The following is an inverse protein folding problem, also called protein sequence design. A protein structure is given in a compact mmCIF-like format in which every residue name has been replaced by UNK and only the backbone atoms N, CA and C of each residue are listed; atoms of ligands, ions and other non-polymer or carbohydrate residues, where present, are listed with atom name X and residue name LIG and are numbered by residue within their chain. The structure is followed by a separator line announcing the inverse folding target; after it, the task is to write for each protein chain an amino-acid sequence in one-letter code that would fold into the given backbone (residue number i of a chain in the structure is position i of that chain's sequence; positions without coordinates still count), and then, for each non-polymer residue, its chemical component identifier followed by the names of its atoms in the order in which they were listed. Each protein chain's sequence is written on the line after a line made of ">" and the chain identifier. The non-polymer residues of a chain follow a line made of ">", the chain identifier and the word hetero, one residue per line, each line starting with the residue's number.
data_IF_381719912125
#
_entry.id   IF_381719912125
#
_cell.length_a   1.000
_cell.length_b   1.000
_cell.length_c   1.000
_cell.angle_alpha   90.00
_cell.angle_beta   90.00
_cell.angle_gamma   90.00
#
_symmetry.space_group_name_H-M   'P 1'
#
loop_
_entity.id
_entity.type
_entity.pdbx_description
1 polymer ?
#
# COMPACT_ATOMS: atom_id res chain seq x y z
N UNK A 1 -0.96 7.93 -7.84
CA UNK A 1 -0.95 6.28 -7.77
C UNK A 1 -1.65 6.71 -6.11
N UNK A 2 -2.98 5.97 -6.35
CA UNK A 2 -3.32 5.65 -4.88
C UNK A 2 -4.15 4.39 -5.04
N UNK A 3 -4.03 3.86 -4.08
CA UNK A 3 -4.22 2.30 -4.00
C UNK A 3 -5.17 2.03 -2.29
N UNK A 4 -6.32 1.56 -2.63
CA UNK A 4 -6.94 0.77 -1.56
C UNK A 4 -6.80 -0.94 -1.32
N UNK A 5 -6.39 -1.09 -0.04
CA UNK A 5 -6.77 -2.62 0.05
C UNK A 5 -7.82 -2.56 1.16
N UNK A 6 -8.46 -4.10 1.21
CA UNK A 6 -9.31 -4.68 1.41
C UNK A 6 -8.73 -5.98 1.76
N UNK A 7 -8.72 -5.97 3.91
CA UNK A 7 -8.79 -7.06 4.39
C UNK A 7 -9.60 -8.39 4.69
N UNK A 8 -8.80 -9.39 4.65
CA UNK A 8 -10.36 -10.78 5.14
C UNK A 8 -11.01 -10.53 6.29
N UNK A 9 -12.25 -10.57 6.14
CA UNK A 9 -13.20 -10.42 7.26
C UNK A 9 -12.55 -11.31 8.65
N UNK A 10 -12.51 -12.62 8.11
CA UNK A 10 -12.15 -13.61 8.84
C UNK A 10 -10.77 -13.76 9.70
N UNK A 11 -9.67 -12.77 8.90
CA UNK A 11 -8.59 -12.08 9.98
C UNK A 11 -9.11 -11.29 11.16
N UNK A 12 -8.51 -11.59 12.32
CA UNK A 12 -8.66 -11.01 13.48
C UNK A 12 -8.85 -9.19 13.26
N UNK A 13 -8.88 -8.67 14.46
CA UNK A 13 -8.73 -7.55 14.51
C UNK A 13 -7.27 -7.11 15.09
N UNK A 14 -6.97 -7.90 15.88
CA UNK A 14 -5.15 -7.79 16.31
C UNK A 14 -4.33 -8.29 15.18
N UNK A 15 -4.51 -9.25 14.50
CA UNK A 15 -3.81 -9.73 13.25
C UNK A 15 -3.72 -8.59 12.14
N UNK A 16 -4.86 -7.81 11.89
CA UNK A 16 -5.09 -6.95 10.73
C UNK A 16 -4.02 -5.87 11.52
N UNK A 17 -4.41 -5.23 12.28
CA UNK A 17 -3.38 -4.55 12.72
C UNK A 17 -2.17 -4.65 12.67
N UNK A 18 -1.05 -5.99 13.33
CA UNK A 18 -0.02 -5.98 12.80
C UNK A 18 0.61 -6.14 11.45
N UNK A 19 -0.44 -6.76 10.83
CA UNK A 19 0.24 -6.62 9.63
C UNK A 19 -0.26 -5.32 8.81
N UNK A 20 -0.86 -4.86 8.78
CA UNK A 20 -1.48 -3.24 8.36
C UNK A 20 -0.10 -2.27 8.79
N UNK A 21 0.34 -2.32 10.02
CA UNK A 21 1.68 -1.66 10.67
C UNK A 21 2.76 -1.97 9.76
N UNK A 22 3.01 -3.33 10.23
CA UNK A 22 4.31 -3.67 8.77
C UNK A 22 4.06 -3.26 7.55
N UNK A 23 2.97 -3.62 6.70
CA UNK A 23 2.71 -2.99 5.27
C UNK A 23 3.38 -1.46 5.63
N UNK A 24 2.62 -0.58 6.19
CA UNK A 24 3.05 0.85 6.46
C UNK A 24 4.53 1.24 6.96
N UNK A 25 5.27 0.59 7.83
CA UNK A 25 6.48 0.65 7.56
C UNK A 25 7.66 0.21 6.31
N UNK A 26 6.78 -0.58 5.95
CA UNK A 26 7.70 -1.39 4.52
C UNK A 26 7.52 -0.17 3.75
N UNK A 27 6.57 0.31 2.75
CA UNK A 27 6.07 0.73 2.16
C UNK A 27 6.76 2.56 2.68
N UNK A 28 6.63 2.84 3.69
CA UNK A 28 6.97 4.52 3.66
C UNK A 28 8.33 4.07 4.02
N UNK A 29 9.00 3.10 3.80
CA UNK A 29 10.76 2.37 3.99
C UNK A 29 11.10 2.62 2.90
N UNK A 30 10.31 2.58 1.19
CA UNK A 30 10.78 2.56 0.00
C UNK A 30 11.38 3.85 -0.28
N UNK A 31 10.87 5.17 -0.13
CA UNK A 31 11.98 6.47 -0.62
C UNK A 31 13.37 6.08 -0.93
N UNK A 32 13.78 5.42 0.17
CA UNK A 32 15.25 5.66 0.36
C UNK A 32 16.15 3.88 -0.15
N UNK A 33 15.16 3.94 -0.98
CA UNK A 33 15.20 2.20 -2.03
C UNK A 33 15.17 2.72 -3.40
N UNK A 34 14.13 3.32 -3.54
CA UNK A 34 13.54 3.17 -5.03
C UNK A 34 14.12 5.07 -4.79
N UNK A 35 14.52 5.67 -5.69
CA UNK A 35 14.20 7.07 -5.99
C UNK A 35 13.34 7.36 -6.48
N UNK A 36 12.83 6.85 -7.93
CA UNK A 36 11.47 7.82 -8.44
C UNK A 36 10.33 7.60 -7.48
N UNK A 37 10.18 7.47 -6.29
CA UNK A 37 9.61 8.34 -5.66
C UNK A 37 9.43 9.18 -5.11
N UNK A 38 8.88 9.75 -5.22
CA UNK A 38 8.50 11.59 -4.95
C UNK A 38 7.82 11.97 -3.51
N UNK A 39 6.86 10.77 -3.13
CA UNK A 39 6.23 10.97 -1.57
C UNK A 39 5.20 9.12 -1.65
N UNK A 40 5.38 9.22 -0.51
CA UNK A 40 4.29 8.44 0.14
C UNK A 40 3.76 8.24 0.71
N UNK A 41 2.55 7.57 1.23
CA UNK A 41 2.21 7.70 2.66
C UNK A 41 1.37 6.57 2.80
N UNK A 42 1.47 6.09 4.12
CA UNK A 42 -0.31 4.86 3.95
C UNK A 42 -0.50 5.50 5.23
N UNK A 43 -1.79 5.58 5.22
CA UNK A 43 -2.84 5.48 5.99
C UNK A 43 -3.89 4.24 6.43
N UNK A 44 -4.19 4.44 7.82
CA UNK A 44 -4.90 3.13 7.98
C UNK A 44 -5.90 3.72 8.48
N UNK A 45 -7.06 2.62 7.53
CA UNK A 45 -8.30 3.27 8.01
C UNK A 45 -9.13 3.29 9.88
N UNK A 46 -9.92 4.42 10.30
CA UNK A 46 -10.17 4.37 11.98
C UNK A 46 -11.54 4.96 11.47
N UNK A 47 -11.97 4.95 10.19
CA UNK A 47 -13.77 4.68 10.48
C UNK A 47 -14.07 3.21 10.22
N UNK A 48 -14.75 2.74 11.29
CA UNK A 48 -15.37 1.63 11.59
C UNK A 48 -16.58 1.64 10.56
N UNK A 49 -17.24 2.55 10.02
CA UNK A 49 -18.15 2.38 9.14
C UNK A 49 -17.79 2.17 7.47
N UNK A 50 -16.73 2.24 7.47
CA UNK A 50 -16.36 2.06 6.09
C UNK A 50 -15.22 1.00 6.11
N UNK A 51 -15.33 0.69 4.95
CA UNK A 51 -15.01 -1.07 4.08
C UNK A 51 -14.00 -0.99 4.15
N UNK A 52 -12.72 -0.21 3.75
CA UNK A 52 -11.70 -0.61 3.01
C UNK A 52 -10.37 -0.04 4.63
N UNK A 53 -9.46 -1.16 4.61
CA UNK A 53 -8.84 -1.21 5.48
C UNK A 53 -7.32 -0.29 4.88
N UNK A 54 -7.10 0.24 4.28
CA UNK A 54 -5.64 1.05 4.25
C UNK A 54 -5.81 1.56 2.83
N UNK A 55 -5.17 2.63 2.95
CA UNK A 55 -5.14 3.79 1.59
C UNK A 55 -3.64 3.99 1.31
N UNK A 56 -3.05 3.93 0.66
CA UNK A 56 -1.80 3.97 -0.14
C UNK A 56 -2.00 5.33 -1.10
N UNK A 57 -0.96 6.53 -0.60
CA UNK A 57 -1.14 7.45 -1.45
C UNK A 57 0.57 7.34 -2.10
N UNK A 58 0.75 8.11 -3.71
CA UNK A 58 2.51 8.08 -3.58
C UNK A 58 2.37 9.13 -5.12
N UNK A 59 3.40 9.60 -5.27
CA UNK A 59 3.60 10.57 -6.40
C UNK A 59 4.71 10.42 -7.09
N UNK A 60 4.51 10.51 -8.26
CA UNK A 60 5.40 9.85 -9.41
C UNK A 60 5.80 11.23 -10.44
N UNK A 61 6.41 11.09 -11.29
CA UNK A 61 6.86 12.12 -12.29
C UNK A 61 6.44 11.78 -13.42
N UNK A 62 6.11 10.24 -13.49
CA UNK A 62 5.56 9.93 -14.82
C UNK A 62 4.93 8.06 -14.64
N UNK A 63 4.41 7.90 -15.45
CA UNK A 63 3.64 6.26 -15.44
C UNK A 63 4.55 5.84 -15.33
N UNK A 64 5.35 5.63 -16.22
CA UNK A 64 6.78 4.80 -16.17
C UNK A 64 7.54 4.74 -15.04
N UNK A 65 7.88 5.73 -14.42
CA UNK A 65 8.20 5.79 -12.56
C UNK A 65 7.20 4.52 -11.74
N UNK A 66 5.77 4.99 -11.99
CA UNK A 66 4.87 3.97 -11.39
C UNK A 66 5.01 2.74 -11.75
N UNK A 67 5.18 1.80 -12.84
CA UNK A 67 5.53 0.61 -13.54
C UNK A 67 7.06 0.21 -12.91
N UNK A 68 8.08 1.13 -12.93
CA UNK A 68 9.67 0.71 -12.45
C UNK A 68 8.73 0.42 -11.17
N UNK A 69 8.38 1.45 -10.21
CA UNK A 69 8.75 0.83 -9.04
C UNK A 69 7.47 -0.49 -8.78
N UNK A 70 6.08 -0.46 -9.56
CA UNK A 70 5.34 -1.75 -9.36
C UNK A 70 5.99 -2.92 -9.38
N UNK A 71 7.16 -3.03 -9.85
CA UNK A 71 7.95 -4.35 -10.58
C UNK A 71 9.20 -3.99 -9.32
N UNK A 72 9.78 -2.98 -8.85
CA UNK A 72 11.01 -3.30 -7.75
C UNK A 72 10.89 -4.49 -6.86
N UNK A 73 11.68 -5.07 -6.76
CA UNK A 73 11.79 -6.13 -5.81
C UNK A 73 11.42 -6.13 -4.52
N UNK A 74 11.74 -4.67 -3.76
CA UNK A 74 11.86 -4.19 -2.50
C UNK A 74 10.02 -3.84 -2.57
N UNK A 75 9.37 -3.49 -3.17
CA UNK A 75 8.25 -2.93 -3.34
C UNK A 75 7.41 -4.52 -3.46
N UNK A 76 8.01 -5.37 -4.22
CA UNK A 76 6.89 -6.56 -4.61
C UNK A 76 7.23 -7.25 -3.11
N UNK A 77 8.70 -7.06 -2.32
CA UNK A 77 9.02 -7.65 -1.18
C UNK A 77 7.56 -7.13 0.14
N UNK A 78 7.15 -5.84 -0.19
CA UNK A 78 6.50 -5.14 0.94
C UNK A 78 5.32 -5.33 0.58
N UNK A 79 5.02 -5.55 -0.56
CA UNK A 79 3.24 -6.32 -1.19
C UNK A 79 2.90 -7.49 -0.73
N UNK A 80 4.00 -8.57 -0.35
CA UNK A 80 3.73 -9.76 0.21
C UNK A 80 3.51 -9.49 1.65
N UNK A 81 3.54 -9.01 2.45
CA UNK A 81 3.30 -8.59 3.56
C UNK A 81 1.66 -8.53 3.46
N UNK A 82 1.00 -8.31 2.80
CA UNK A 82 -0.33 -8.58 2.57
C UNK A 82 -0.83 -9.82 2.18
N UNK A 83 -0.02 -10.73 1.29
CA UNK A 83 -0.39 -11.57 0.42
C UNK A 83 -1.56 -12.81 1.15
N UNK A 84 -1.36 -13.16 2.23
CA UNK A 84 -2.17 -13.94 2.98
C UNK A 84 -3.91 -13.32 3.24
N UNK A 85 -3.59 -11.81 4.08
CA UNK A 85 -4.62 -11.03 4.16
C UNK A 85 -4.96 -10.28 3.45
N UNK A 86 -5.20 -10.18 2.44
CA UNK A 86 -5.44 -9.29 1.14
C UNK A 86 -6.71 -9.92 0.38
N UNK A 87 -7.61 -9.53 0.89
CA UNK A 87 -8.81 -10.22 0.34
C UNK A 87 -9.48 -8.74 -1.33
N UNK A 88 -9.03 -7.86 -1.29
CA UNK A 88 -9.56 -6.68 -2.47
C UNK A 88 -8.43 -6.06 -2.63
N UNK A 89 -7.98 -5.22 -3.88
CA UNK A 89 -7.51 -4.20 -4.10
C UNK A 89 -7.97 -3.54 -5.08
N UNK A 90 -8.01 -2.29 -5.08
CA UNK A 90 -8.47 -1.26 -6.11
C UNK A 90 -7.51 -0.15 -6.06
N UNK A 91 -7.11 0.13 -7.57
CA UNK A 91 -5.72 1.30 -7.76
C UNK A 91 -7.09 2.16 -8.83
N UNK A 92 -5.95 3.29 -8.78
CA UNK A 92 -6.59 4.96 -9.84
C UNK A 92 -4.85 5.55 -9.91
N UNK A 93 -5.00 5.59 -10.92
CA UNK A 93 -3.24 6.70 -11.10
C UNK A 93 -3.77 7.74 -12.21
N UNK A 94 -3.68 8.84 -11.79
CA UNK A 94 -4.10 9.92 -12.15
C UNK A 94 -3.10 11.42 -12.53
N UNK A 95 -3.42 12.23 -13.40
CA UNK A 95 -2.10 13.61 -13.47
C UNK A 95 -3.11 14.43 -12.44
N UNK A 96 -1.99 15.53 -11.92
CA UNK A 96 -2.49 16.35 -11.21
C UNK A 96 -2.82 17.40 -12.10
#
# INVERSE_FOLDING_TARGET
>A
HIVLFKLKDEVSAEEKLVVMNKFKEAIEALPAKIAVIRKVEVGLNMNPGETWNIALYSEFDTLEDVKYYATHPDHVAAGRILAETKESRACVDYEL
#
